data_IF_863789512879
#
_entry.id   IF_863789512879
#
_cell.length_a   1.000
_cell.length_b   1.000
_cell.length_c   1.000
_cell.angle_alpha   90.00
_cell.angle_beta   90.00
_cell.angle_gamma   90.00
#
_symmetry.space_group_name_H-M   'P 1'
#
loop_
_entity.id
_entity.type
_entity.pdbx_description
1 polymer ?
#
# COMPACT_ATOMS: atom_id res chain seq x y z
N UNK A 1 -13.12 3.70 21.62
CA UNK A 1 -11.91 3.12 22.44
C UNK A 1 -10.76 2.18 21.25
N UNK A 2 -9.65 2.95 21.42
CA UNK A 2 -8.35 2.33 20.57
C UNK A 2 -8.04 0.65 20.88
N UNK A 3 -8.39 -0.06 19.95
CA UNK A 3 -7.80 -1.11 20.03
C UNK A 3 -6.79 -1.54 20.66
N UNK A 4 -6.69 -2.57 21.63
CA UNK A 4 -5.10 -2.48 22.48
C UNK A 4 -4.16 -3.01 21.24
N UNK A 5 -4.59 -3.92 20.56
CA UNK A 5 -3.99 -4.88 19.52
C UNK A 5 -2.83 -4.23 18.98
N UNK A 6 -2.72 -2.63 18.87
CA UNK A 6 -2.20 -1.89 17.77
C UNK A 6 -1.38 -0.99 18.74
N UNK A 7 -1.53 -0.62 20.05
CA UNK A 7 -1.11 -0.22 21.08
C UNK A 7 -0.26 -0.65 22.27
N UNK A 8 -0.23 -1.92 22.61
CA UNK A 8 0.27 -2.51 23.43
C UNK A 8 1.71 -2.21 23.60
N UNK A 9 3.17 -1.97 24.81
CA UNK A 9 4.31 -2.16 24.82
C UNK A 9 4.69 -3.54 24.02
N UNK A 10 3.88 -4.30 24.49
CA UNK A 10 4.41 -5.68 24.06
C UNK A 10 3.62 -6.59 23.14
N UNK A 11 4.41 -6.96 21.95
CA UNK A 11 3.81 -7.83 20.64
C UNK A 11 4.19 -9.39 21.32
N UNK A 12 2.75 -10.38 20.69
CA UNK A 12 3.65 -11.48 21.00
C UNK A 12 4.28 -11.60 20.42
N UNK A 13 4.44 -13.43 20.34
CA UNK A 13 5.71 -13.56 19.40
C UNK A 13 5.25 -14.08 17.98
N UNK A 14 4.33 -14.56 18.02
CA UNK A 14 3.35 -14.63 16.87
C UNK A 14 3.34 -13.91 15.96
N UNK A 15 2.76 -12.09 16.90
CA UNK A 15 3.32 -10.97 16.19
C UNK A 15 4.40 -10.55 15.47
N UNK A 16 5.46 -11.15 16.45
CA UNK A 16 6.90 -10.28 15.96
C UNK A 16 7.68 -11.51 14.67
N UNK A 17 6.95 -12.93 15.05
CA UNK A 17 6.90 -13.59 13.78
C UNK A 17 6.40 -13.03 12.17
N UNK A 18 4.87 -12.77 12.77
CA UNK A 18 4.46 -12.21 11.53
C UNK A 18 5.27 -11.15 10.78
N UNK A 19 5.32 -10.10 11.66
CA UNK A 19 5.96 -8.52 11.26
C UNK A 19 7.58 -9.01 10.49
N UNK A 20 8.11 -10.29 11.00
CA UNK A 20 9.61 -10.71 10.35
C UNK A 20 9.08 -11.08 8.85
N UNK A 21 7.99 -12.01 8.71
CA UNK A 21 7.61 -12.72 7.60
C UNK A 21 6.97 -11.76 6.46
N UNK A 22 6.68 -10.77 7.01
CA UNK A 22 6.68 -9.22 6.09
C UNK A 22 7.59 -8.73 6.05
N UNK A 23 8.57 -8.42 6.69
CA UNK A 23 9.57 -7.96 6.60
C UNK A 23 10.46 -8.83 5.01
N UNK A 24 10.48 -9.88 5.63
CA UNK A 24 11.13 -10.82 4.12
C UNK A 24 10.29 -11.11 3.23
N UNK A 25 8.75 -10.59 2.88
CA UNK A 25 8.44 -11.09 1.65
C UNK A 25 8.62 -9.85 1.28
N UNK A 26 8.73 -8.48 1.45
CA UNK A 26 9.23 -7.43 1.02
C UNK A 26 10.36 -6.74 0.36
N UNK A 27 11.38 -7.66 0.94
CA UNK A 27 12.58 -7.94 0.65
C UNK A 27 13.15 -8.51 -0.10
N UNK A 28 12.26 -10.00 -0.50
CA UNK A 28 12.03 -10.76 -1.76
C UNK A 28 11.74 -10.09 -3.16
N UNK A 29 10.22 -9.31 -2.67
CA UNK A 29 9.47 -8.87 -3.78
C UNK A 29 10.28 -7.75 -4.54
N UNK A 30 11.47 -6.82 -3.55
CA UNK A 30 12.02 -5.88 -4.46
C UNK A 30 13.55 -6.43 -4.95
N UNK A 31 13.89 -7.84 -4.71
CA UNK A 31 14.83 -8.31 -5.56
C UNK A 31 14.09 -8.53 -6.63
N UNK A 32 12.68 -8.87 -7.29
CA UNK A 32 12.60 -8.87 -8.55
C UNK A 32 12.98 -7.89 -9.39
N UNK A 33 13.42 -7.92 -10.84
CA UNK A 33 13.81 -6.83 -11.78
C UNK A 33 12.74 -7.61 -12.90
N UNK A 34 12.21 -6.50 -13.51
CA UNK A 34 11.58 -6.34 -15.09
C UNK A 34 12.37 -5.72 -15.89
N UNK A 35 12.36 -6.10 -17.30
CA UNK A 35 13.15 -5.05 -18.12
C UNK A 35 11.88 -4.13 -18.74
N UNK A 36 11.07 -3.55 -17.84
CA UNK A 36 9.68 -2.69 -18.58
C UNK A 36 10.46 -1.35 -18.27
N UNK A 37 9.92 -0.91 -19.31
CA UNK A 37 10.06 0.30 -19.77
C UNK A 37 8.56 1.68 -19.27
N UNK A 38 9.25 2.38 -19.21
CA UNK A 38 8.15 3.60 -18.74
C UNK A 38 8.03 4.32 -19.74
N UNK A 39 7.13 4.32 -20.25
CA UNK A 39 6.54 4.97 -22.13
C UNK A 39 5.55 5.81 -21.86
N UNK A 40 5.06 6.04 -20.54
CA UNK A 40 3.91 6.93 -20.43
C UNK A 40 3.83 7.36 -19.31
N UNK A 41 3.33 8.68 -19.22
CA UNK A 41 2.72 9.38 -17.77
C UNK A 41 2.07 8.76 -16.71
N UNK A 42 2.36 8.78 -15.53
CA UNK A 42 1.41 8.34 -14.54
C UNK A 42 0.38 9.10 -14.36
N UNK A 43 -0.90 8.24 -13.58
CA UNK A 43 -1.88 9.15 -13.64
C UNK A 43 -2.32 8.85 -12.19
N UNK A 44 -2.98 9.38 -11.65
CA UNK A 44 -3.68 9.28 -10.04
C UNK A 44 -4.33 8.12 -10.27
N UNK A 45 -4.29 7.24 -8.73
CA UNK A 45 -4.92 6.25 -8.47
C UNK A 45 -6.48 6.04 -8.26
N UNK A 46 -7.01 7.26 -8.21
CA UNK A 46 -8.38 7.88 -7.83
C UNK A 46 -9.07 8.33 -8.76
N UNK A 47 -10.32 8.38 -8.86
CA UNK A 47 -11.03 9.16 -10.20
C UNK A 47 -11.47 10.74 -9.36
N UNK A 48 -11.30 10.52 -7.88
CA UNK A 48 -11.44 11.88 -7.38
C UNK A 48 -10.29 12.16 -6.50
N UNK A 49 -10.04 12.95 -7.13
CA UNK A 49 -8.54 13.52 -5.85
C UNK A 49 -9.09 13.92 -4.73
N UNK A 50 -8.33 13.90 -3.90
CA UNK A 50 -8.20 14.47 -2.90
C UNK A 50 -7.37 14.39 -1.57
N UNK A 51 -6.56 14.92 -1.56
CA UNK A 51 -5.32 14.61 -0.19
C UNK A 51 -5.95 14.58 1.06
N UNK A 52 -5.79 13.34 2.51
CA UNK A 52 -6.23 13.76 3.50
C UNK A 52 -4.61 13.88 4.50
N UNK A 53 -3.79 13.72 3.34
CA UNK A 53 -2.45 13.45 4.36
C UNK A 53 -1.70 14.02 3.14
N UNK A 54 -0.72 15.08 2.93
CA UNK A 54 0.27 15.02 2.12
C UNK A 54 1.77 13.76 2.48
N UNK A 55 2.93 13.96 1.41
CA UNK A 55 3.91 13.21 1.74
C UNK A 55 4.79 14.35 2.77
N UNK A 56 5.16 13.62 3.32
CA UNK A 56 6.87 13.89 4.38
C UNK A 56 5.99 14.55 5.52
N UNK A 57 4.23 14.95 5.17
CA UNK A 57 3.63 15.34 6.75
C UNK A 57 4.41 14.76 8.02
N UNK A 58 4.68 15.50 8.93
CA UNK A 58 5.25 14.72 10.27
C UNK A 58 4.51 14.03 11.10
N UNK A 59 4.42 13.00 11.80
CA UNK A 59 3.67 12.35 12.91
C UNK A 59 4.08 12.22 14.19
N UNK A 60 3.61 12.03 15.03
CA UNK A 60 3.52 12.10 16.26
C UNK A 60 2.45 11.31 16.76
N UNK A 61 3.17 9.94 17.28
CA UNK A 61 2.21 9.00 17.51
C UNK A 61 2.33 8.62 19.27
N UNK A 62 1.08 8.81 20.07
CA UNK A 62 1.34 8.93 21.68
C UNK A 62 2.62 9.55 22.26
N UNK A 63 2.66 10.98 21.89
CA UNK A 63 3.20 11.95 21.97
C UNK A 63 4.88 11.79 21.82
N UNK A 64 5.05 10.68 21.00
CA UNK A 64 6.55 10.64 20.46
C UNK A 64 6.43 11.10 18.78
N UNK A 65 7.76 11.68 18.70
CA UNK A 65 8.15 11.36 16.87
C UNK A 65 8.09 9.99 16.47
N UNK A 66 7.26 9.82 15.42
CA UNK A 66 6.88 9.26 14.80
C UNK A 66 8.03 9.52 13.40
N UNK A 67 8.58 8.48 12.23
CA UNK A 67 8.72 8.63 10.95
C UNK A 67 7.66 9.57 10.31
N UNK A 68 8.40 10.44 9.58
CA UNK A 68 7.42 11.43 8.33
C UNK A 68 6.58 10.36 7.59
N UNK A 69 5.28 10.87 7.34
CA UNK A 69 4.59 10.16 5.98
C UNK A 69 5.36 9.64 4.90
N UNK A 70 5.74 8.40 4.47
CA UNK A 70 6.44 8.13 3.51
C UNK A 70 5.57 7.77 1.73
N UNK A 71 4.47 8.34 2.02
CA UNK A 71 3.56 8.55 0.75
C UNK A 71 2.44 9.82 1.23
N UNK A 72 1.44 9.52 0.06
CA UNK A 72 0.70 10.00 -0.04
C UNK A 72 -1.18 9.38 0.04
N UNK A 73 -1.71 9.86 1.39
CA UNK A 73 -3.04 9.38 1.45
C UNK A 73 -4.43 9.91 0.89
N UNK A 74 -5.01 9.07 0.13
CA UNK A 74 -6.26 10.07 -0.52
C UNK A 74 -7.38 9.73 -0.03
N UNK A 75 -8.60 10.02 0.15
CA UNK A 75 -9.74 10.41 0.90
C UNK A 75 -10.52 8.85 -0.03
N UNK A 76 -11.58 8.10 0.55
CA UNK A 76 -11.57 7.23 -0.34
C UNK A 76 -12.65 6.18 1.10
N UNK A 77 -13.95 5.56 0.69
CA UNK A 77 -15.04 5.15 1.83
C UNK A 77 -14.88 3.83 1.31
N UNK A 78 -14.63 2.64 1.89
CA UNK A 78 -14.87 1.24 1.82
C UNK A 78 -15.46 0.94 0.49
N UNK A 79 -15.07 0.40 -0.79
CA UNK A 79 -16.04 0.33 -2.02
C UNK A 79 -15.27 1.32 -2.81
N UNK A 80 -14.52 2.50 -2.67
CA UNK A 80 -13.65 2.75 -3.80
C UNK A 80 -12.72 2.00 -4.50
N UNK A 81 -13.13 2.03 -5.71
CA UNK A 81 -12.02 1.90 -6.78
C UNK A 81 -10.72 2.62 -6.78
N UNK A 82 -9.49 1.46 -6.78
CA UNK A 82 -7.99 2.34 -6.81
C UNK A 82 -7.34 1.63 -7.93
N UNK A 83 -6.99 2.12 -8.95
CA UNK A 83 -6.26 2.30 -10.42
C UNK A 83 -4.79 2.06 -10.13
N UNK A 84 -4.20 1.03 -10.91
CA UNK A 84 -3.16 0.97 -11.13
C UNK A 84 -2.01 2.05 -11.83
N UNK A 85 -1.11 2.92 -11.40
CA UNK A 85 -0.68 4.31 -11.71
C UNK A 85 -0.31 4.52 -13.10
N UNK A 86 0.58 3.27 -13.37
CA UNK A 86 1.03 2.71 -14.60
C UNK A 86 0.90 1.35 -15.06
N UNK A 87 1.49 0.89 -16.31
CA UNK A 87 1.44 -0.38 -17.15
C UNK A 87 2.88 -1.00 -15.96
N UNK A 88 2.73 -1.96 -15.54
CA UNK A 88 3.48 -2.51 -14.48
C UNK A 88 3.52 -4.30 -14.35
N UNK A 89 3.81 -4.84 -13.32
CA UNK A 89 3.74 -6.08 -13.15
C UNK A 89 3.72 -6.54 -11.03
N UNK A 90 2.41 -7.26 -11.25
CA UNK A 90 2.60 -7.44 -9.52
C UNK A 90 3.82 -8.03 -9.33
N UNK A 91 4.76 -7.40 -7.72
CA UNK A 91 5.67 -8.22 -7.13
C UNK A 91 5.41 -8.82 -5.78
N UNK A 92 4.21 -7.79 -4.96
CA UNK A 92 3.61 -8.60 -3.99
C UNK A 92 2.53 -8.27 -4.44
N UNK A 93 1.35 -9.05 -3.42
CA UNK A 93 -0.17 -8.95 -3.12
C UNK A 93 -0.05 -9.92 -1.86
N UNK A 94 -0.60 -9.25 -0.71
CA UNK A 94 -0.87 -10.12 0.30
C UNK A 94 -1.06 -9.07 1.68
N UNK A 95 -1.84 -9.81 2.76
CA UNK A 95 -2.01 -9.01 3.93
C UNK A 95 -0.30 -9.29 4.26
N UNK A 96 -0.34 -7.86 5.39
CA UNK A 96 1.05 -7.34 6.02
C UNK A 96 0.39 -6.70 6.83
N UNK A 97 1.36 -6.76 7.98
CA UNK A 97 1.43 -6.47 9.54
C UNK A 97 0.94 -4.38 9.88
N UNK A 98 1.35 -3.66 9.08
CA UNK A 98 1.32 -2.29 9.30
C UNK A 98 0.71 -1.55 8.09
N UNK A 99 1.02 -2.55 6.73
CA UNK A 99 0.39 -2.34 5.50
C UNK A 99 -1.43 -2.39 5.13
N UNK A 100 -1.99 -3.19 6.00
CA UNK A 100 -3.25 -3.84 5.98
C UNK A 100 -2.50 -5.09 4.44
N UNK A 101 -3.97 -4.95 3.77
CA UNK A 101 -4.06 -5.70 2.44
C UNK A 101 -2.70 -4.40 1.76
N UNK A 102 -1.20 -5.46 1.04
CA UNK A 102 -0.31 -4.33 0.20
C UNK A 102 -0.30 -5.24 -1.03
N UNK A 103 -0.08 -4.07 -1.52
CA UNK A 103 -0.19 -4.63 -3.63
C UNK A 103 1.77 -3.80 -4.07
N UNK A 104 2.42 -4.26 -4.58
CA UNK A 104 3.47 -4.00 -5.04
C UNK A 104 3.51 -3.76 -6.41
N UNK A 105 3.19 -2.84 -7.04
CA UNK A 105 3.66 -3.19 -8.75
C UNK A 105 5.41 -2.21 -9.05
N UNK A 106 5.77 -3.14 -10.16
CA UNK A 106 7.14 -2.92 -10.66
C UNK A 106 7.09 -2.55 -11.80
N UNK A 107 7.09 -1.08 -12.26
CA UNK A 107 7.25 -0.53 -13.69
C UNK A 107 8.47 -0.65 -14.67
N UNK A 108 8.96 -0.92 -13.90
CA UNK A 108 10.88 -1.18 -14.72
C UNK A 108 11.54 0.03 -14.19
N UNK A 109 12.71 -0.12 -14.32
CA UNK A 109 13.27 0.99 -14.12
C UNK A 109 14.25 1.07 -12.57
N UNK A 110 13.51 0.23 -11.32
CA UNK A 110 13.43 0.07 -9.79
C UNK A 110 12.19 1.30 -9.57
N UNK A 111 11.41 1.40 -10.65
CA UNK A 111 10.16 2.40 -10.02
C UNK A 111 9.09 1.57 -9.65
N UNK A 112 8.57 1.22 -8.57
CA UNK A 112 7.89 0.98 -7.59
C UNK A 112 6.15 1.78 -7.22
N UNK A 113 5.29 0.95 -7.24
CA UNK A 113 3.89 1.63 -6.61
C UNK A 113 3.29 1.06 -5.81
N UNK A 114 2.94 1.30 -4.62
CA UNK A 114 2.76 0.63 -3.06
C UNK A 114 1.05 1.05 -2.92
N UNK A 115 0.27 0.19 -2.74
CA UNK A 115 -0.92 0.09 -2.61
C UNK A 115 -0.86 -0.33 -1.68
N UNK A 116 -1.34 0.41 -0.18
CA UNK A 116 -2.04 0.11 1.40
C UNK A 116 -3.20 0.55 1.98
N UNK A 117 -3.20 -0.54 3.04
CA UNK A 117 -5.15 -0.42 3.30
C UNK A 117 -5.94 -0.87 2.27
N UNK A 118 -5.87 -1.29 1.50
CA UNK A 118 -6.80 -2.55 0.98
C UNK A 118 -7.65 -3.35 1.63
N UNK A 119 -8.81 -3.68 1.71
CA UNK A 119 -10.10 -4.55 2.46
C UNK A 119 -9.83 -5.43 1.89
N UNK A 120 -9.55 -5.36 0.66
CA UNK A 120 -9.11 -7.31 -0.56
C UNK A 120 -8.18 -7.07 -1.65
N UNK A 121 -7.92 -7.81 -1.55
CA UNK A 121 -7.02 -8.55 -2.62
C UNK A 121 -7.38 -8.99 -4.20
N UNK A 122 -7.61 -8.13 -4.90
CA UNK A 122 -7.81 -8.80 -6.47
C UNK A 122 -6.74 -8.95 -7.58
N UNK A 123 -5.29 -9.06 -6.81
CA UNK A 123 -4.12 -9.44 -8.28
C UNK A 123 -3.18 -10.35 -7.58
N UNK A 124 -2.43 -10.98 -7.91
CA UNK A 124 -1.87 -12.04 -7.54
C UNK A 124 -0.44 -11.45 -7.96
N UNK A 125 0.67 -12.10 -7.49
CA UNK A 125 2.08 -11.98 -7.89
C UNK A 125 2.62 -12.16 -9.22
N UNK A 126 2.76 -11.87 -10.42
CA UNK A 126 2.97 -12.17 -11.76
C UNK A 126 1.92 -11.11 -12.47
N UNK A 127 1.10 -10.93 -12.27
CA UNK A 127 -0.13 -10.44 -12.86
C UNK A 127 0.39 -9.35 -13.75
N UNK A 128 -0.11 -8.81 -14.88
CA UNK A 128 0.45 -7.57 -15.42
C UNK A 128 -0.77 -7.15 -15.49
N UNK A 129 -0.42 -5.76 -14.92
CA UNK A 129 -1.39 -4.71 -14.56
C UNK A 129 -1.29 -3.26 -16.00
N UNK A 130 -2.32 -2.77 -16.64
CA UNK A 130 -2.35 -1.74 -17.35
C UNK A 130 -2.73 -0.51 -16.83
N UNK A 131 -2.26 0.63 -17.02
CA UNK A 131 -2.70 2.03 -16.55
C UNK A 131 -3.90 2.29 -17.26
N UNK A 132 -5.14 2.00 -16.50
CA UNK A 132 -6.53 1.86 -16.90
C UNK A 132 -7.64 1.47 -15.87
N UNK A 133 -8.47 2.06 -15.78
CA UNK A 133 -9.76 2.14 -15.01
C UNK A 133 -10.80 0.69 -15.08
N UNK A 134 -10.01 -0.56 -15.28
CA UNK A 134 -10.55 -1.60 -15.10
C UNK A 134 -10.29 -3.03 -14.40
N UNK A 135 -8.60 -3.01 -13.89
CA UNK A 135 -7.93 -3.85 -13.29
C UNK A 135 -8.44 -4.38 -11.96
N UNK A 136 -8.41 -3.68 -11.06
CA UNK A 136 -8.51 -3.86 -9.27
C UNK A 136 -9.23 -3.24 -8.90
N UNK A 137 -10.49 -4.04 -8.05
CA UNK A 137 -11.19 -3.12 -6.86
C UNK A 137 -10.90 -3.23 -5.23
N UNK A 138 -9.82 -2.51 -4.94
CA UNK A 138 -9.77 -2.46 -3.94
C UNK A 138 -10.75 -1.88 -2.93
N UNK A 139 -11.35 -1.88 -1.50
CA UNK A 139 -11.93 -1.55 -1.23
C UNK A 139 -11.23 -0.76 -0.15
N UNK A 140 -11.49 0.29 0.91
CA UNK A 140 -10.97 0.58 1.82
C UNK A 140 -11.60 0.03 2.91
N UNK A 141 -10.38 -0.33 4.59
CA UNK A 141 -10.83 -0.93 5.26
C UNK A 141 -12.18 -0.15 6.30
N UNK A 142 -12.80 -0.70 6.96
CA UNK A 142 -13.28 0.26 7.98
C UNK A 142 -12.67 0.92 9.09
N UNK A 143 -12.09 1.85 8.59
CA UNK A 143 -11.73 3.15 9.96
C UNK A 143 -12.20 4.41 9.64
N UNK A 144 -12.36 4.80 10.73
CA UNK A 144 -12.70 6.65 10.53
C UNK A 144 -11.76 7.73 10.24
N UNK A 145 -10.33 6.34 9.99
CA UNK A 145 -9.28 7.13 9.63
C UNK A 145 -8.45 6.67 8.21
N UNK A 146 -9.29 5.54 7.72
CA UNK A 146 -8.90 5.02 6.17
C UNK A 146 -8.58 6.16 5.52
N UNK A 147 -7.09 5.79 5.17
CA UNK A 147 -6.16 6.78 4.39
C UNK A 147 -5.50 5.77 3.42
N UNK A 148 -5.87 5.63 1.73
CA UNK A 148 -4.96 4.71 0.97
C UNK A 148 -3.98 5.53 0.32
N UNK A 149 -2.75 4.78 1.30
CA UNK A 149 -1.08 5.05 0.66
C UNK A 149 -1.48 4.87 -0.54
N UNK A 150 -0.20 5.27 -1.35
CA UNK A 150 0.11 4.92 -2.92
C UNK A 150 1.33 5.59 -3.23
#
# INVERSE_FOLDING_TARGET
MIDKKYTSQELSQETLNFIAACSQAKAEAFQSKTDLQIVSDFVYPVQKVHFTSPFYKRRIYNKTKGKPHGGVDFKGTVGTPIYAINDGTVILSRPMYYEGNLTVIDHGLEVYSLYMHQSELNVKVGDKVKKEVRSVKWVPRECPQAHTFI
#
